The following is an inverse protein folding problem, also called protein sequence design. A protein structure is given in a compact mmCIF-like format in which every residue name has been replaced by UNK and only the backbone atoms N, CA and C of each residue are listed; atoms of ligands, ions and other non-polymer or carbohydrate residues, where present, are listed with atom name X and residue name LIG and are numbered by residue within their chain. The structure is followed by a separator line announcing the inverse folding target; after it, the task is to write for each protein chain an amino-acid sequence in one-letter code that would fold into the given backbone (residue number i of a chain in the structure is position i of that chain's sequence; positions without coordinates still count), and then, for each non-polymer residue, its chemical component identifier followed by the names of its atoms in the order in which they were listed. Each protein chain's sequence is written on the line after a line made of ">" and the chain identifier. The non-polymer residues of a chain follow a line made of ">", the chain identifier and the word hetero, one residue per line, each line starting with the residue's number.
data_IF_057167309176
#
_entry.id   IF_057167309176
#
_cell.length_a   1.000
_cell.length_b   1.000
_cell.length_c   1.000
_cell.angle_alpha   90.00
_cell.angle_beta   90.00
_cell.angle_gamma   90.00
#
_symmetry.space_group_name_H-M   'P 1'
#
loop_
_entity.id
_entity.type
_entity.pdbx_description
1 polymer ?
#
# COMPACT_ATOMS: atom_id res chain seq x y z
N UNK A 1 -7.25 -21.02 -0.23
CA UNK A 1 -6.20 -19.79 -0.62
C UNK A 1 -6.91 -19.07 -0.35
N UNK A 2 -7.55 -18.12 0.69
CA UNK A 2 -8.07 -16.49 -0.23
C UNK A 2 -7.20 -15.49 -1.28
N UNK A 3 -8.19 -15.31 -1.91
CA UNK A 3 -7.10 -14.25 -3.33
C UNK A 3 -6.45 -12.78 -2.25
N UNK A 4 -5.24 -12.63 -2.32
CA UNK A 4 -4.96 -11.32 -1.37
C UNK A 4 -6.20 -10.56 -1.91
N UNK A 5 -6.39 -10.23 -3.41
CA UNK A 5 -7.25 -9.10 -3.96
C UNK A 5 -8.66 -8.80 -3.47
N UNK A 6 -9.26 -10.36 -2.99
CA UNK A 6 -10.62 -10.12 -2.50
C UNK A 6 -10.54 -9.65 -0.78
N UNK A 7 -9.62 -9.76 -0.11
CA UNK A 7 -9.15 -9.17 0.94
C UNK A 7 -8.92 -7.56 1.04
N UNK A 8 -8.24 -7.10 0.25
CA UNK A 8 -7.93 -5.94 -0.14
C UNK A 8 -9.55 -5.08 -0.43
N UNK A 9 -9.83 -5.59 -1.85
CA UNK A 9 -11.65 -5.44 -1.76
C UNK A 9 -12.33 -5.42 -0.79
N UNK A 10 -12.20 -6.22 0.03
CA UNK A 10 -13.26 -6.14 1.47
C UNK A 10 -12.61 -5.23 2.42
N UNK A 11 -11.53 -4.97 2.69
CA UNK A 11 -11.01 -3.65 3.57
C UNK A 11 -11.60 -2.73 2.91
N UNK A 12 -11.18 -2.07 1.99
CA UNK A 12 -11.82 -1.40 1.24
C UNK A 12 -13.38 -0.99 1.34
N UNK A 13 -13.95 -1.71 0.93
CA UNK A 13 -15.61 -1.35 1.43
C UNK A 13 -15.78 -1.53 2.68
N UNK A 14 -15.20 -1.33 3.55
CA UNK A 14 -15.66 -1.50 4.66
C UNK A 14 -14.84 0.05 5.10
N UNK A 15 -13.80 0.81 4.68
CA UNK A 15 -13.60 1.85 5.01
C UNK A 15 -14.26 2.94 4.64
N UNK A 16 -14.73 2.36 2.85
CA UNK A 16 -15.50 3.43 2.42
C UNK A 16 -17.18 3.42 3.29
N UNK A 17 -17.53 2.31 3.58
CA UNK A 17 -18.72 2.22 4.25
C UNK A 17 -18.52 3.04 5.44
N UNK A 18 -17.60 3.21 6.51
CA UNK A 18 -16.99 4.39 7.54
C UNK A 18 -17.02 5.59 7.06
N UNK A 19 -16.34 5.67 6.24
CA UNK A 19 -16.21 7.09 5.21
C UNK A 19 -17.65 7.38 4.88
N UNK A 20 -18.70 6.91 4.32
CA UNK A 20 -19.78 7.26 3.94
C UNK A 20 -20.71 7.50 5.13
N UNK A 21 -20.70 6.86 6.44
CA UNK A 21 -20.87 7.43 7.68
C UNK A 21 -20.44 8.58 8.64
N UNK A 22 -19.33 8.48 8.47
CA UNK A 22 -18.84 9.54 8.72
C UNK A 22 -19.25 11.37 8.17
N UNK A 23 -19.31 10.91 6.55
CA UNK A 23 -20.17 12.22 5.77
C UNK A 23 -21.52 12.24 5.81
N UNK A 24 -22.35 11.37 5.99
CA UNK A 24 -23.89 11.60 7.25
C UNK A 24 -23.76 12.16 8.09
N UNK A 25 -22.64 11.71 9.13
CA UNK A 25 -22.65 12.47 10.73
C UNK A 25 -22.20 14.10 10.57
N UNK A 26 -21.86 14.30 9.46
CA UNK A 26 -20.95 15.79 9.32
C UNK A 26 -21.94 17.23 9.54
N UNK A 27 -22.78 17.51 10.14
CA UNK A 27 -23.08 18.85 10.23
C UNK A 27 -22.30 19.72 11.79
N UNK A 28 -21.33 20.30 11.40
CA UNK A 28 -20.68 21.49 12.01
C UNK A 28 -19.43 20.63 12.77
N UNK A 29 -19.01 19.40 12.67
CA UNK A 29 -17.60 18.92 13.49
C UNK A 29 -16.73 19.43 12.57
N UNK A 30 -15.45 19.98 13.30
CA UNK A 30 -14.09 19.94 12.73
C UNK A 30 -13.41 18.44 13.10
N UNK A 31 -13.63 18.06 13.76
CA UNK A 31 -13.24 17.05 14.31
C UNK A 31 -13.44 15.54 12.81
N UNK A 32 -14.71 15.33 12.89
CA UNK A 32 -15.62 14.62 12.09
C UNK A 32 -15.01 14.85 10.80
N UNK A 33 -14.49 16.24 10.51
CA UNK A 33 -14.19 16.61 8.80
C UNK A 33 -12.71 15.79 8.71
N UNK A 34 -11.83 16.52 10.07
CA UNK A 34 -10.67 15.78 9.56
C UNK A 34 -10.40 14.40 9.49
N UNK A 35 -10.81 13.57 10.31
CA UNK A 35 -11.36 12.18 10.55
C UNK A 35 -11.28 11.61 8.54
N UNK A 36 -12.48 12.39 8.40
CA UNK A 36 -12.91 12.38 7.35
C UNK A 36 -12.63 11.91 6.19
N UNK A 37 -11.44 13.62 5.94
CA UNK A 37 -10.47 13.70 4.78
C UNK A 37 -9.22 12.73 5.19
N UNK A 38 -8.80 12.49 6.69
CA UNK A 38 -7.83 11.53 6.99
C UNK A 38 -8.27 9.49 6.31
N UNK A 39 -9.47 9.32 6.65
CA UNK A 39 -10.24 8.74 5.87
C UNK A 39 -10.14 7.83 4.15
N UNK A 40 -10.50 9.49 4.10
CA UNK A 40 -10.40 10.04 1.85
C UNK A 40 -9.08 9.24 1.79
N UNK A 41 -8.35 10.16 2.26
CA UNK A 41 -6.80 9.87 1.63
C UNK A 41 -6.24 8.39 2.32
N UNK A 42 -6.55 7.91 2.97
CA UNK A 42 -6.17 6.59 3.50
C UNK A 42 -6.99 5.49 2.05
N UNK A 43 -8.63 5.62 1.43
CA UNK A 43 -9.11 5.05 0.54
C UNK A 43 -8.48 5.45 -0.54
N UNK A 44 -7.70 6.78 -1.14
CA UNK A 44 -7.51 7.05 -2.63
C UNK A 44 -6.22 6.09 -2.68
N UNK A 45 -5.14 5.90 -1.51
CA UNK A 45 -4.27 4.83 -1.67
C UNK A 45 -4.00 3.51 -1.77
N UNK A 46 -5.51 2.88 -1.27
CA UNK A 46 -5.86 1.73 -1.18
C UNK A 46 -6.61 1.13 -2.81
N UNK A 47 -6.82 2.34 -3.16
CA UNK A 47 -7.81 2.47 -4.40
C UNK A 47 -6.42 2.46 -5.91
N UNK A 48 -5.33 3.11 -5.13
CA UNK A 48 -4.32 3.24 -6.19
C UNK A 48 -3.37 2.39 -6.32
N UNK A 49 -3.28 1.01 -5.21
CA UNK A 49 -2.65 -0.14 -4.60
C UNK A 49 -3.87 -1.35 -5.64
N UNK A 50 -4.99 -1.04 -5.25
CA UNK A 50 -6.06 -2.04 -6.11
C UNK A 50 -5.98 -2.01 -7.74
N UNK A 51 -5.78 -0.78 -8.17
CA UNK A 51 -5.77 -0.61 -9.60
C UNK A 51 -5.03 -0.80 -9.97
N UNK A 52 -3.09 -1.11 -9.71
CA UNK A 52 -2.50 -1.44 -9.97
C UNK A 52 -1.99 -2.78 -9.56
N UNK A 53 -2.79 -3.63 -8.82
CA UNK A 53 -2.61 -4.97 -8.64
C UNK A 53 -3.97 -5.39 -10.15
N UNK A 54 -4.82 -4.97 -10.54
CA UNK A 54 -5.59 -5.36 -11.59
C UNK A 54 -4.65 -4.80 -12.98
N UNK A 55 -4.10 -3.73 -13.03
CA UNK A 55 -3.23 -3.67 -14.20
C UNK A 55 -2.41 -4.95 -14.53
N UNK A 56 -1.48 -5.44 -13.26
CA UNK A 56 -0.48 -6.06 -13.25
C UNK A 56 -1.17 -7.71 -14.28
N UNK A 57 -2.66 -8.06 -13.13
CA UNK A 57 -3.26 -8.84 -14.39
C UNK A 57 -3.79 -8.98 -16.00
N UNK A 58 -4.17 -7.69 -16.17
CA UNK A 58 -4.38 -7.46 -17.41
C UNK A 58 -3.14 -7.58 -17.88
N UNK A 59 -1.97 -6.59 -17.90
CA UNK A 59 -0.91 -7.03 -18.85
C UNK A 59 -0.42 -8.39 -18.68
N UNK A 60 -0.38 -9.06 -17.68
CA UNK A 60 0.31 -10.92 -17.44
C UNK A 60 -0.56 -12.25 -18.25
N UNK A 61 -1.67 -11.16 -18.26
CA UNK A 61 -2.65 -12.13 -18.76
C UNK A 61 -3.85 -12.84 -17.74
N UNK A 62 -4.85 -13.03 -17.48
CA UNK A 62 -6.14 -13.65 -16.33
C UNK A 62 -5.53 -15.04 -16.07
N UNK A 63 -4.96 -15.71 -17.37
CA UNK A 63 -5.02 -17.09 -17.39
C UNK A 63 -3.49 -17.76 -16.54
N UNK A 64 -2.61 -16.96 -16.44
CA UNK A 64 -1.57 -17.13 -15.28
C UNK A 64 -1.70 -16.91 -13.87
N UNK A 65 -2.69 -16.18 -13.61
CA UNK A 65 -3.34 -16.49 -12.41
C UNK A 65 -4.30 -17.26 -11.43
N UNK A 66 -4.61 -18.00 -12.81
CA UNK A 66 -5.98 -19.08 -12.68
C UNK A 66 -6.88 -18.33 -12.50
N UNK A 67 -7.70 -17.10 -13.06
CA UNK A 67 -8.87 -16.10 -12.56
C UNK A 67 -9.69 -16.77 -13.71
N UNK A 68 -11.13 -16.90 -13.05
CA UNK A 68 -12.24 -17.21 -13.64
C UNK A 68 -12.52 -16.61 -14.61
N UNK A 69 -13.47 -16.84 -16.09
CA UNK A 69 -13.62 -16.05 -16.77
C UNK A 69 -14.56 -14.41 -16.74
N UNK A 70 -14.04 -13.20 -17.02
CA UNK A 70 -14.61 -12.59 -16.72
C UNK A 70 -14.75 -11.31 -15.39
N UNK A 71 -13.57 -12.31 -14.51
CA UNK A 71 -13.44 -11.80 -13.07
C UNK A 71 -12.63 -10.48 -13.28
N UNK A 72 -11.41 -10.52 -14.08
CA UNK A 72 -10.72 -9.40 -14.30
C UNK A 72 -11.43 -8.21 -14.92
N UNK A 73 -12.67 -8.25 -15.90
CA UNK A 73 -13.48 -7.45 -15.97
C UNK A 73 -14.90 -6.71 -14.75
N UNK A 74 -15.38 -7.94 -13.42
CA UNK A 74 -15.35 -7.68 -12.35
C UNK A 74 -15.08 -6.11 -11.33
N UNK A 75 -13.39 -6.87 -11.78
CA UNK A 75 -12.07 -6.06 -10.86
C UNK A 75 -12.08 -4.51 -11.39
N UNK A 76 -12.28 -4.66 -12.81
CA UNK A 76 -12.09 -3.29 -13.19
C UNK A 76 -13.31 -2.09 -13.20
N UNK A 77 -14.78 -2.93 -13.45
CA UNK A 77 -16.00 -2.46 -12.67
C UNK A 77 -15.98 -1.88 -11.51
N UNK A 78 -15.29 -2.75 -10.39
CA UNK A 78 -15.29 -2.14 -8.62
C UNK A 78 -14.46 -0.88 -9.10
N UNK A 79 -13.15 -0.99 -9.74
CA UNK A 79 -12.59 0.30 -9.37
C UNK A 79 -13.06 1.16 -10.30
N UNK A 80 -13.62 1.10 -10.66
CA UNK A 80 -14.30 2.64 -11.47
C UNK A 80 -15.37 2.88 -10.21
N UNK A 81 -16.07 2.40 -10.14
CA UNK A 81 -17.50 2.23 -9.06
C UNK A 81 -16.97 3.06 -7.79
N UNK A 82 -15.57 2.15 -7.69
CA UNK A 82 -14.99 3.19 -6.43
C UNK A 82 -14.59 4.43 -6.38
N UNK A 83 -13.66 4.94 -7.50
CA UNK A 83 -13.54 6.04 -7.92
C UNK A 83 -14.75 6.74 -8.31
N UNK A 84 -15.58 6.44 -8.46
CA UNK A 84 -16.66 7.72 -8.85
C UNK A 84 -17.76 7.89 -7.06
N UNK A 85 -17.56 6.86 -6.12
CA UNK A 85 -18.14 7.15 -4.84
C UNK A 85 -17.22 8.19 -4.13
N UNK A 86 -15.97 7.64 -4.40
CA UNK A 86 -14.84 8.81 -3.96
C UNK A 86 -14.58 10.24 -3.83
N UNK A 87 -14.96 10.44 -5.76
CA UNK A 87 -14.89 11.95 -5.77
C UNK A 87 -16.45 12.39 -5.44
N UNK A 88 -17.40 11.65 -4.86
CA UNK A 88 -18.59 12.38 -4.35
C UNK A 88 -18.42 12.72 -3.25
N UNK A 89 -17.74 11.50 -2.51
CA UNK A 89 -17.38 11.82 -1.14
C UNK A 89 -16.75 13.35 -0.90
N UNK A 90 -15.57 13.17 -1.76
CA UNK A 90 -14.66 14.08 -1.58
C UNK A 90 -15.33 16.04 -1.79
N UNK A 91 -16.37 15.67 -3.08
CA UNK A 91 -17.47 16.80 -3.61
C UNK A 91 -18.22 17.05 -2.32
N UNK A 92 -18.60 16.55 -1.82
CA UNK A 92 -19.42 16.37 -0.71
C UNK A 92 -18.73 17.32 0.52
N UNK A 93 -17.24 16.80 1.27
CA UNK A 93 -16.38 17.35 1.84
C UNK A 93 -16.15 18.95 1.32
N UNK A 94 -16.12 19.60 0.41
CA UNK A 94 -15.23 20.75 -0.40
C UNK A 94 -16.72 21.42 -0.22
N UNK A 95 -17.73 20.87 -0.57
CA UNK A 95 -19.00 21.92 -0.45
C UNK A 95 -19.21 22.71 0.65
N UNK A 96 -19.27 21.76 1.70
CA UNK A 96 -19.29 21.95 3.42
C UNK A 96 -18.16 23.04 3.52
N UNK A 97 -17.04 23.17 3.26
CA UNK A 97 -15.89 24.26 3.57
C UNK A 97 -15.64 25.64 2.55
N UNK A 98 -16.73 25.40 1.55
CA UNK A 98 -16.89 26.46 0.72
C UNK A 98 -18.28 27.49 1.65
N UNK A 99 -18.96 26.80 2.77
CA UNK A 99 -19.95 27.71 3.64
C UNK A 99 -19.40 28.48 4.66
N UNK A 100 -17.69 27.98 4.85
CA UNK A 100 -17.14 28.55 6.25
C UNK A 100 -16.19 29.95 5.15
N UNK A 101 -16.08 29.92 4.42
CA UNK A 101 -15.15 30.84 3.92
C UNK A 101 -16.31 32.11 3.36
N UNK A 102 -17.64 32.11 2.84
CA UNK A 102 -18.64 32.83 2.39
C UNK A 102 -19.08 33.74 2.97
N UNK A 103 -18.96 33.52 4.25
CA UNK A 103 -19.84 34.46 5.36
C UNK A 103 -18.61 35.74 5.87
N UNK A 104 -17.56 35.91 5.12
CA UNK A 104 -16.67 37.06 5.52
C UNK A 104 -16.48 38.03 4.21
N UNK A 105 -17.51 38.20 3.78
CA UNK A 105 -17.86 39.47 2.81
C UNK A 105 -17.84 40.88 3.51
N UNK A 106 -17.25 42.02 4.00
CA UNK A 106 -17.05 42.85 4.47
C UNK A 106 -18.44 44.01 4.92
N UNK A 107 -19.15 43.90 5.79
CA UNK A 107 -20.04 45.01 5.71
C UNK A 107 -19.58 46.18 6.63
N UNK A 108 -19.70 47.31 6.64
CA UNK A 108 -19.11 48.44 7.10
C UNK A 108 -19.76 49.27 8.22
N UNK A 109 -19.39 49.10 9.62
CA UNK A 109 -19.00 50.01 10.29
C UNK A 109 -20.29 50.11 11.63
N UNK A 110 -19.90 49.61 12.69
CA UNK A 110 -20.07 50.16 13.85
C UNK A 110 -19.38 48.67 15.02
N UNK A 111 -19.14 48.07 14.73
CA UNK A 111 -18.69 46.89 15.82
C UNK A 111 -17.63 46.88 16.11
N UNK A 112 -16.68 47.72 15.88
CA UNK A 112 -15.23 47.32 16.32
C UNK A 112 -14.37 47.09 17.49
N UNK A 113 -15.52 47.89 18.41
CA UNK A 113 -14.83 48.12 19.54
C UNK A 113 -15.92 46.89 20.32
N UNK A 114 -16.91 46.53 19.90
CA UNK A 114 -17.13 45.29 21.03
C UNK A 114 -17.15 43.77 20.11
N UNK A 115 -16.43 43.81 19.03
CA UNK A 115 -15.88 42.98 18.14
C UNK A 115 -14.44 42.60 18.85
N UNK A 116 -13.76 43.55 19.15
CA UNK A 116 -11.98 43.74 19.44
C UNK A 116 -12.16 42.42 21.29
N UNK A 117 -13.29 43.01 21.88
CA UNK A 117 -13.79 42.28 23.01
C UNK A 117 -14.24 40.74 23.08
N UNK A 118 -14.85 40.69 22.06
CA UNK A 118 -15.18 39.12 22.23
C UNK A 118 -14.19 38.96 21.41
N UNK A 119 -13.10 38.93 20.29
CA UNK A 119 -12.16 38.17 19.50
C UNK A 119 -11.11 38.25 20.48
N UNK A 120 -10.87 38.67 21.64
CA UNK A 120 -9.99 38.51 22.99
C UNK A 120 -10.27 37.16 23.71
N UNK A 121 -11.44 36.95 23.83
CA UNK A 121 -12.22 36.13 24.66
C UNK A 121 -12.04 34.64 23.47
N UNK A 122 -12.04 34.74 22.32
CA UNK A 122 -12.09 33.60 21.45
C UNK A 122 -10.61 33.18 20.84
N UNK A 123 -9.82 34.33 21.15
CA UNK A 123 -7.92 34.26 21.03
C UNK A 123 -7.80 33.33 22.15
N UNK A 124 -8.51 33.82 23.50
CA UNK A 124 -8.10 33.42 24.89
C UNK A 124 -8.59 31.58 24.75
N UNK A 125 -9.61 31.03 24.17
CA UNK A 125 -10.23 30.01 24.20
C UNK A 125 -9.34 29.32 23.15
N UNK A 126 -9.17 29.81 21.68
CA UNK A 126 -8.56 29.19 20.98
C UNK A 126 -6.65 29.09 21.34
N UNK A 127 -6.23 29.94 22.46
CA UNK A 127 -4.84 29.42 22.95
C UNK A 127 -4.63 28.46 23.86
N UNK A 128 -5.61 28.23 24.78
CA UNK A 128 -6.30 27.06 25.55
C UNK A 128 -6.06 25.52 25.11
N UNK A 129 -6.59 25.80 23.38
CA UNK A 129 -6.65 24.58 22.53
C UNK A 129 -5.30 23.91 21.86
N UNK A 130 -4.75 25.48 21.69
CA UNK A 130 -3.46 25.50 20.88
C UNK A 130 -2.07 24.76 22.00
N UNK A 131 -2.49 25.41 23.34
CA UNK A 131 -1.64 24.34 24.18
C UNK A 131 -1.55 23.06 24.36
N UNK A 132 -2.54 22.61 24.40
CA UNK A 132 -3.09 21.23 24.69
C UNK A 132 -2.43 20.54 23.40
N UNK A 133 -3.13 21.14 21.97
CA UNK A 133 -2.12 20.22 20.76
C UNK A 133 -0.98 20.57 20.70
N UNK A 134 -0.15 21.57 21.39
CA UNK A 134 0.82 21.49 21.40
C UNK A 134 1.61 20.56 22.18
N UNK A 135 1.11 19.83 23.28
CA UNK A 135 1.47 18.83 24.16
C UNK A 135 1.36 17.43 23.40
N UNK A 136 -0.11 17.33 22.68
CA UNK A 136 -0.39 16.27 21.25
C UNK A 136 0.34 16.54 20.34
N UNK A 137 1.49 17.37 19.66
CA UNK A 137 1.94 17.93 19.08
C UNK A 137 3.71 17.43 19.18
N UNK A 138 4.22 18.08 20.47
CA UNK A 138 5.03 17.54 21.03
C UNK A 138 5.58 16.12 21.70
N UNK A 139 4.80 15.21 21.53
CA UNK A 139 4.39 13.72 21.73
C UNK A 139 4.45 13.12 20.28
N UNK A 140 3.64 13.47 19.51
CA UNK A 140 3.99 13.41 18.06
C UNK A 140 5.22 13.42 17.48
N UNK A 141 6.28 14.73 17.88
CA UNK A 141 7.43 15.10 17.55
C UNK A 141 8.53 14.44 18.39
N UNK A 142 7.85 13.61 19.51
CA UNK A 142 8.82 12.82 20.11
C UNK A 142 8.76 11.33 19.82
N UNK A 143 7.43 10.80 19.20
CA UNK A 143 7.09 9.93 18.58
C UNK A 143 7.75 10.01 17.53
N UNK A 144 7.99 10.90 16.44
CA UNK A 144 8.50 11.51 15.03
C UNK A 144 9.99 11.51 15.48
N UNK A 145 10.84 11.92 16.82
CA UNK A 145 12.17 11.74 16.41
C UNK A 145 12.29 10.19 17.30
N UNK A 146 12.01 9.26 17.85
CA UNK A 146 12.13 8.04 18.03
C UNK A 146 12.00 6.73 16.66
N UNK A 147 11.35 7.49 16.19
CA UNK A 147 11.09 6.49 14.60
C UNK A 147 12.10 7.53 13.49
N UNK A 148 12.92 8.44 14.00
CA UNK A 148 14.33 8.95 12.88
C UNK A 148 15.31 8.21 13.42
N UNK A 149 15.54 7.95 14.48
CA UNK A 149 16.59 7.02 14.37
C UNK A 149 16.95 5.66 14.03
N UNK A 150 15.75 4.82 13.93
CA UNK A 150 15.28 3.54 13.86
C UNK A 150 15.44 3.43 12.12
N UNK A 151 15.47 4.06 11.46
CA UNK A 151 15.55 4.53 9.64
C UNK A 151 17.28 4.39 9.89
N UNK A 152 17.74 5.08 11.01
CA UNK A 152 19.52 4.89 10.18
C UNK A 152 20.00 3.57 10.74
N UNK A 153 19.50 2.77 11.88
CA UNK A 153 19.45 1.26 11.65
C UNK A 153 18.91 0.42 10.48
N UNK A 154 18.12 0.46 10.31
CA UNK A 154 18.07 -0.07 8.99
C UNK A 154 18.14 0.13 7.81
N UNK A 155 19.78 1.05 7.58
CA UNK A 155 21.04 1.06 6.58
C UNK A 155 21.82 -0.09 6.37
N UNK A 156 22.45 -0.70 7.57
CA UNK A 156 22.89 -1.83 7.84
C UNK A 156 22.49 -2.76 7.68
N UNK A 157 21.38 -3.35 7.25
CA UNK A 157 20.31 -4.40 7.45
C UNK A 157 20.81 -5.48 5.73
N UNK A 158 20.59 -3.72 4.65
CA UNK A 158 20.89 -3.56 3.24
C UNK A 158 21.86 -4.47 2.86
N UNK A 159 22.84 -4.20 3.64
CA UNK A 159 24.64 -4.81 3.13
C UNK A 159 24.48 -6.24 3.50
N UNK A 160 24.08 -6.45 4.83
CA UNK A 160 24.28 -8.08 4.91
C UNK A 160 23.00 -8.92 3.80
N UNK A 161 21.76 -8.05 3.43
CA UNK A 161 21.24 -9.02 2.84
C UNK A 161 22.07 -9.44 1.43
N UNK A 162 22.61 -8.06 0.70
CA UNK A 162 24.05 -8.10 -0.35
C UNK A 162 24.21 -8.83 -0.36
N UNK A 163 25.79 -9.18 0.80
CA UNK A 163 25.98 -10.20 1.46
C UNK A 163 25.67 -11.97 1.37
N UNK A 164 24.33 -11.81 1.59
CA UNK A 164 23.85 -13.20 1.61
C UNK A 164 23.35 -13.43 0.20
N UNK A 165 23.36 -12.81 -0.57
CA UNK A 165 22.91 -12.94 -1.95
C UNK A 165 23.62 -13.62 -2.41
N UNK A 166 25.23 -12.90 -2.46
CA UNK A 166 26.19 -13.35 -3.39
C UNK A 166 26.97 -15.01 -2.69
N UNK A 167 26.29 -15.25 -1.37
CA UNK A 167 26.79 -16.10 -1.02
C UNK A 167 26.23 -17.41 -1.47
N UNK A 168 24.19 -17.23 -1.58
CA UNK A 168 23.62 -18.10 -2.21
C UNK A 168 23.99 -18.11 -3.86
N UNK A 169 24.22 -16.84 -4.54
CA UNK A 169 24.77 -17.08 -5.92
C UNK A 169 25.93 -17.63 -6.04
N UNK A 170 27.01 -17.86 -5.17
CA UNK A 170 27.90 -18.66 -5.57
C UNK A 170 27.75 -20.00 -5.05
N UNK A 171 27.06 -20.27 -3.82
CA UNK A 171 26.14 -21.57 -3.47
C UNK A 171 25.53 -22.28 -4.50
N UNK A 172 24.92 -21.60 -5.34
CA UNK A 172 24.00 -21.91 -6.12
C UNK A 172 24.78 -22.31 -8.03
N UNK A 173 25.67 -21.47 -7.71
CA UNK A 173 26.65 -21.38 -9.16
C UNK A 173 27.93 -23.06 -9.03
N UNK A 174 27.62 -23.04 -7.33
CA UNK A 174 28.47 -24.45 -6.99
C UNK A 174 28.14 -25.26 -7.46
N UNK A 175 26.40 -25.53 -7.04
CA UNK A 175 25.52 -26.17 -7.03
C UNK A 175 25.33 -26.88 -8.55
N UNK A 176 25.15 -25.69 -9.55
CA UNK A 176 24.66 -26.08 -11.05
C UNK A 176 26.14 -26.78 -11.31
N UNK A 177 27.57 -26.25 -11.27
CA UNK A 177 28.93 -27.14 -11.38
C UNK A 177 28.82 -28.61 -10.99
N UNK A 178 28.21 -28.58 -10.33
CA UNK A 178 28.27 -29.93 -9.60
C UNK A 178 27.06 -31.19 -10.69
N UNK A 179 26.22 -30.57 -10.83
CA UNK A 179 25.48 -31.04 -11.39
C UNK A 179 26.02 -30.88 -12.81
N UNK A 180 26.56 -30.37 -13.32
CA UNK A 180 27.20 -30.42 -14.87
C UNK A 180 28.07 -31.55 -15.10
N UNK A 181 28.97 -31.57 -13.76
CA UNK A 181 29.72 -32.64 -13.44
C UNK A 181 28.97 -34.36 -13.53
N UNK A 182 28.15 -34.04 -12.89
CA UNK A 182 27.18 -35.19 -12.56
C UNK A 182 26.75 -36.07 -13.85
N UNK A 183 25.85 -35.12 -14.60
CA UNK A 183 25.09 -35.32 -16.11
C UNK A 183 26.54 -35.60 -16.37
N UNK A 184 27.46 -35.28 -16.88
CA UNK A 184 28.86 -35.51 -17.79
C UNK A 184 29.39 -37.01 -17.06
N UNK A 185 29.41 -37.02 -15.63
CA UNK A 185 29.74 -38.48 -15.42
C UNK A 185 29.17 -39.77 -15.48
N UNK A 186 27.55 -39.45 -15.62
CA UNK A 186 26.56 -40.20 -16.08
C UNK A 186 27.00 -40.87 -17.59
N UNK A 187 26.67 -39.68 -18.34
CA UNK A 187 26.66 -39.95 -19.88
C UNK A 187 27.87 -40.73 -20.14
N UNK A 188 29.69 -40.41 -19.58
CA UNK A 188 30.26 -41.34 -19.99
C UNK A 188 30.39 -42.95 -19.06
N UNK A 189 29.88 -42.90 -18.14
CA UNK A 189 29.57 -44.18 -17.15
C UNK A 189 28.85 -45.40 -17.98
N UNK A 190 27.72 -44.43 -18.67
CA UNK A 190 26.68 -45.12 -19.64
C UNK A 190 26.99 -45.57 -21.13
N UNK A 191 27.95 -44.75 -21.76
CA UNK A 191 28.70 -44.85 -22.74
C UNK A 191 29.67 -45.93 -22.44
N UNK A 192 30.63 -45.85 -21.66
CA UNK A 192 31.41 -46.90 -21.22
C UNK A 192 31.42 -48.25 -21.12
N UNK A 193 29.68 -48.34 -20.10
CA UNK A 193 29.26 -49.59 -20.07
C UNK A 193 28.57 -50.31 -21.20
N UNK A 194 27.72 -49.86 -22.39
CA UNK A 194 26.92 -50.12 -23.55
C UNK A 194 28.23 -50.97 -24.72
N UNK A 195 29.56 -50.34 -24.60
CA UNK A 195 30.82 -50.37 -25.24
C UNK A 195 31.16 -52.09 -24.78
N UNK A 196 31.47 -52.28 -23.18
CA UNK A 196 31.46 -53.09 -22.65
C UNK A 196 30.80 -54.46 -23.01
N UNK A 197 29.48 -54.10 -22.56
CA UNK A 197 28.51 -55.06 -23.15
C UNK A 197 28.26 -55.47 -24.12
N UNK A 198 28.72 -54.69 -25.58
CA UNK A 198 28.71 -55.12 -26.98
C UNK A 198 30.03 -56.11 -26.93
N UNK A 199 31.01 -55.95 -26.02
CA UNK A 199 32.43 -56.72 -26.28
C UNK A 199 31.99 -58.30 -25.66
N UNK A 200 31.34 -58.55 -24.95
CA UNK A 200 30.82 -59.71 -23.58
C UNK A 200 29.81 -60.17 -24.62
N UNK A 201 28.62 -59.65 -25.55
CA UNK A 201 28.07 -60.40 -26.05
C UNK A 201 29.03 -60.90 -27.56
N UNK A 202 29.37 -59.79 -27.98
CA UNK A 202 30.75 -60.60 -29.31
C UNK A 202 31.48 -61.93 -28.59
N UNK A 203 31.62 -61.98 -27.95
CA UNK A 203 32.84 -63.34 -27.45
C UNK A 203 32.16 -64.10 -26.68
N UNK A 204 30.62 -63.85 -26.61
CA UNK A 204 30.18 -65.02 -26.37
C UNK A 204 29.38 -66.15 -27.42
N UNK A 205 29.55 -65.32 -28.37
CA UNK A 205 28.97 -65.94 -29.96
C UNK A 205 29.70 -66.42 -30.83
N UNK A 206 31.57 -66.46 -30.48
CA UNK A 206 32.43 -67.00 -31.19
C UNK A 206 33.24 -68.13 -30.63
#
# INVERSE_FOLDING_TARGET
>A
MRDPYEQSAEEFKRLLNTARQLCDAMPGDKRAKFELESTLKRLRQDLTEIRQTVRVVEQSGPDRFHLAPGELHRRKTFVEGSEKELARLERALHQDSTYETSLEAPQPTTSLAWEQEQQQQLLATQDQALNQLGGSLSTLRSQAYLIGTEAEEQSGLLRELDSDVDQAQTALGAAVQRMDRFMTQADARLNGWCVWILIVVRWNES
#
